data_IF_508565923475
#
_entry.id   IF_508565923475
#
_cell.length_a   1.000
_cell.length_b   1.000
_cell.length_c   1.000
_cell.angle_alpha   90.00
_cell.angle_beta   90.00
_cell.angle_gamma   90.00
#
_symmetry.space_group_name_H-M   'P 1'
#
loop_
_entity.id
_entity.type
_entity.pdbx_description
1 polymer ?
#
# COMPACT_ATOMS: atom_id res chain seq x y z
N UNK A 1 -0.95 1.02 -5.87
CA UNK A 1 -1.46 -0.39 -6.41
C UNK A 1 0.13 -0.37 -7.08
N UNK A 2 1.95 -0.39 -5.98
CA UNK A 2 2.64 -0.18 -6.64
C UNK A 2 2.87 -2.04 -6.15
N UNK A 3 2.42 -2.45 -5.35
CA UNK A 3 2.46 -4.34 -5.30
C UNK A 3 2.66 -4.40 -6.89
N UNK A 4 1.62 -4.00 -7.56
CA UNK A 4 1.40 -4.76 -9.01
C UNK A 4 2.20 -3.77 -10.02
N UNK A 5 2.99 -3.21 -9.57
CA UNK A 5 3.83 -3.08 -10.63
C UNK A 5 3.16 -1.21 -11.24
N UNK A 6 1.92 -0.59 -10.33
CA UNK A 6 1.62 0.42 -11.21
C UNK A 6 1.70 1.67 -10.38
N UNK A 7 1.82 3.17 -10.86
CA UNK A 7 2.54 3.85 -9.85
C UNK A 7 1.40 4.78 -9.35
N UNK A 8 1.20 4.77 -8.21
CA UNK A 8 -0.03 5.30 -7.27
C UNK A 8 -0.71 6.41 -7.77
N UNK A 9 0.08 7.36 -8.00
CA UNK A 9 -0.56 8.82 -8.28
C UNK A 9 -1.04 9.22 -9.76
N UNK A 10 -0.22 8.46 -10.35
CA UNK A 10 -0.36 8.39 -11.71
C UNK A 10 -1.96 7.34 -12.19
N UNK A 11 -2.11 6.28 -11.19
CA UNK A 11 -2.55 5.48 -11.53
C UNK A 11 -4.44 6.08 -10.78
N UNK A 12 -4.22 6.88 -9.61
CA UNK A 12 -5.48 7.62 -8.95
C UNK A 12 -5.97 8.35 -10.04
N UNK A 13 -5.02 9.24 -10.54
CA UNK A 13 -5.61 10.07 -11.24
C UNK A 13 -6.08 9.55 -12.55
N UNK A 14 -5.98 8.66 -12.99
CA UNK A 14 -5.75 7.96 -14.34
C UNK A 14 -7.73 7.24 -14.11
N UNK A 15 -7.95 7.00 -13.20
CA UNK A 15 -9.10 6.81 -12.74
C UNK A 15 -9.90 7.63 -11.47
N UNK A 16 -10.02 8.27 -11.79
CA UNK A 16 -10.31 9.60 -10.54
C UNK A 16 -11.90 9.62 -10.44
N UNK A 17 -12.10 9.53 -11.33
CA UNK A 17 -13.98 9.63 -11.53
C UNK A 17 -14.54 8.61 -11.50
N UNK A 18 -13.93 7.65 -10.87
CA UNK A 18 -14.38 6.10 -10.60
C UNK A 18 -13.84 6.07 -9.26
N UNK A 19 -13.30 6.95 -8.40
CA UNK A 19 -13.30 6.39 -7.42
C UNK A 19 -14.19 6.82 -6.10
N UNK A 20 -13.96 5.85 -5.33
CA UNK A 20 -15.42 6.16 -4.17
C UNK A 20 -14.84 5.35 -2.89
N UNK A 21 -13.67 4.95 -2.51
CA UNK A 21 -12.96 4.69 -1.30
C UNK A 21 -11.48 4.90 -1.79
N UNK A 22 -10.70 4.72 -0.80
CA UNK A 22 -8.92 4.78 -0.50
C UNK A 22 -8.87 3.82 0.30
N UNK A 23 -8.07 2.77 0.18
CA UNK A 23 -7.19 2.28 1.76
C UNK A 23 -5.89 2.38 1.69
N UNK A 24 -5.05 2.51 2.59
CA UNK A 24 -3.25 2.82 2.60
C UNK A 24 -3.01 1.63 3.09
N UNK A 25 -2.15 0.90 1.85
CA UNK A 25 -1.59 -0.28 2.48
C UNK A 25 0.02 0.42 1.95
N UNK A 26 1.03 -0.40 2.75
CA UNK A 26 2.51 0.17 2.73
C UNK A 26 3.24 -1.29 2.60
N UNK A 27 4.23 -0.99 1.77
CA UNK A 27 5.00 -2.37 0.96
C UNK A 27 6.53 -2.31 1.78
N UNK A 28 7.29 -3.12 2.28
CA UNK A 28 8.76 -2.94 2.25
C UNK A 28 9.30 -3.57 1.39
N UNK A 29 9.93 -2.75 1.07
CA UNK A 29 10.77 -2.51 -0.19
C UNK A 29 12.00 -3.98 -0.27
N UNK A 30 12.55 -4.20 0.60
CA UNK A 30 13.71 -5.53 0.95
C UNK A 30 12.94 -6.55 0.64
N UNK A 31 12.05 -6.93 1.28
CA UNK A 31 10.93 -7.93 1.71
C UNK A 31 10.35 -7.96 0.49
N UNK A 32 9.74 -7.39 -0.45
CA UNK A 32 9.11 -7.03 -1.91
C UNK A 32 10.09 -7.83 -2.99
N UNK A 33 11.13 -6.88 -2.88
CA UNK A 33 12.03 -7.59 -3.88
C UNK A 33 12.53 -9.50 -3.98
N UNK A 34 12.47 -9.67 -2.87
CA UNK A 34 12.91 -11.00 -2.56
C UNK A 34 11.29 -11.91 -2.61
N UNK A 35 10.13 -11.81 -2.17
CA UNK A 35 9.08 -12.52 -2.85
C UNK A 35 8.84 -12.11 -4.04
N UNK A 36 9.12 -11.07 -4.98
CA UNK A 36 8.94 -11.60 -6.16
C UNK A 36 10.02 -11.99 -7.22
N UNK A 37 10.76 -12.47 -6.39
CA UNK A 37 11.78 -13.29 -7.06
C UNK A 37 11.75 -14.88 -6.74
N UNK A 38 10.72 -14.91 -6.26
CA UNK A 38 9.89 -16.49 -5.65
C UNK A 38 8.66 -17.30 -6.54
N UNK A 39 8.38 -18.16 -6.70
CA UNK A 39 7.05 -18.94 -6.66
C UNK A 39 6.76 -19.21 -5.45
N UNK A 40 5.82 -17.98 -4.81
CA UNK A 40 5.23 -17.44 -3.56
C UNK A 40 3.54 -17.44 -3.51
N UNK A 41 2.76 -17.70 -2.45
CA UNK A 41 1.84 -17.44 -2.12
C UNK A 41 1.39 -16.74 -1.67
N UNK A 42 0.51 -15.42 -2.05
CA UNK A 42 0.36 -14.09 -1.73
C UNK A 42 0.15 -14.15 0.02
N UNK A 43 -0.32 -15.05 0.84
CA UNK A 43 -0.55 -14.86 2.07
C UNK A 43 0.72 -15.54 2.84
N UNK A 44 1.88 -16.30 2.25
CA UNK A 44 2.61 -16.70 2.52
C UNK A 44 3.90 -15.58 2.69
N UNK A 45 3.90 -14.92 1.19
CA UNK A 45 4.48 -13.51 1.39
C UNK A 45 4.78 -12.32 2.31
N UNK A 46 3.07 -12.46 2.73
CA UNK A 46 2.51 -11.81 3.52
C UNK A 46 3.50 -11.64 5.34
N UNK A 47 2.59 -13.32 5.57
CA UNK A 47 4.13 -13.85 6.83
C UNK A 47 4.86 -13.68 6.44
N UNK A 48 5.78 -13.86 5.36
CA UNK A 48 7.13 -12.84 5.29
C UNK A 48 7.46 -11.23 5.72
N UNK A 49 6.62 -10.72 5.98
CA UNK A 49 6.23 -9.59 6.72
C UNK A 49 5.97 -8.38 4.82
N UNK A 50 5.72 -8.64 3.56
CA UNK A 50 5.98 -7.98 2.58
C UNK A 50 5.69 -6.46 2.87
N UNK A 51 4.09 -6.88 3.52
CA UNK A 51 2.88 -5.12 3.78
C UNK A 51 3.80 -4.96 5.37
N UNK A 52 4.16 -3.79 5.29
CA UNK A 52 4.64 -3.09 6.48
C UNK A 52 3.82 -1.74 7.00
N UNK A 53 3.90 -1.58 8.37
CA UNK A 53 3.28 -0.03 8.71
C UNK A 53 3.38 0.81 7.26
N UNK A 54 2.58 1.85 7.45
CA UNK A 54 2.33 3.13 7.23
C UNK A 54 3.48 4.27 7.13
N UNK A 55 4.07 4.39 6.36
CA UNK A 55 4.81 5.46 6.42
C UNK A 55 6.60 4.37 6.53
N UNK A 56 6.47 3.41 6.61
CA UNK A 56 7.97 2.51 6.60
C UNK A 56 8.57 1.33 5.11
N UNK A 57 7.61 1.69 4.51
CA UNK A 57 7.96 1.53 3.21
C UNK A 57 7.94 2.19 2.32
N UNK A 58 7.53 1.79 0.58
CA UNK A 58 8.20 1.95 -0.04
C UNK A 58 7.50 3.23 -0.45
N UNK A 59 5.94 3.20 -0.46
CA UNK A 59 5.02 4.01 -0.71
C UNK A 59 4.85 5.94 -0.71
N UNK A 60 5.30 6.41 -1.64
CA UNK A 60 5.54 7.76 -2.06
C UNK A 60 3.81 8.66 -1.18
N UNK A 61 3.52 8.54 0.32
CA UNK A 61 2.55 9.02 0.74
C UNK A 61 2.23 10.96 0.59
N UNK A 62 3.64 11.60 0.68
CA UNK A 62 3.44 12.86 0.31
C UNK A 62 2.89 13.16 -1.08
N UNK A 63 3.38 12.92 -2.53
CA UNK A 63 2.78 12.73 -3.63
C UNK A 63 1.20 12.38 -3.64
N UNK A 64 0.74 11.31 -2.72
CA UNK A 64 -0.59 11.05 -2.94
C UNK A 64 -1.12 12.28 -2.38
N UNK A 65 -0.92 12.73 -0.83
CA UNK A 65 -1.23 13.90 -0.05
C UNK A 65 -1.40 14.44 -1.38
N UNK A 66 -0.92 15.30 -1.72
CA UNK A 66 -0.90 16.31 -2.77
C UNK A 66 -1.83 16.07 -3.82
N UNK A 67 -1.43 15.07 -4.77
CA UNK A 67 -2.72 14.76 -5.54
C UNK A 67 -4.09 14.54 -5.15
N UNK A 68 -4.65 13.98 -4.00
CA UNK A 68 -5.98 14.15 -2.85
C UNK A 68 -6.18 15.65 -2.67
N UNK A 69 -5.02 16.44 -2.30
CA UNK A 69 -5.45 17.47 -1.52
C UNK A 69 -6.02 18.53 -3.31
N UNK A 70 -4.94 18.16 -4.21
CA UNK A 70 -5.46 18.81 -6.12
C UNK A 70 -6.64 18.87 -6.42
N UNK A 71 -7.15 17.32 -6.28
CA UNK A 71 -8.42 16.66 -7.05
C UNK A 71 -9.60 17.15 -5.64
N UNK A 72 -9.24 17.48 -4.62
CA UNK A 72 -10.53 17.78 -3.73
C UNK A 72 -11.31 16.48 -2.90
N UNK A 73 -10.26 15.63 -2.81
CA UNK A 73 -10.89 14.66 -1.74
C UNK A 73 -11.31 14.81 -0.42
N UNK A 74 -12.93 14.63 -0.36
CA UNK A 74 -13.23 14.67 0.97
C UNK A 74 -13.77 13.31 1.72
N UNK A 75 -13.37 11.98 0.98
CA UNK A 75 -13.76 10.96 1.28
C UNK A 75 -13.19 10.04 2.63
N UNK A 76 -13.14 9.35 2.97
CA UNK A 76 -12.41 8.22 4.34
C UNK A 76 -11.10 7.57 3.53
N UNK A 77 -10.20 7.35 4.39
CA UNK A 77 -9.07 6.61 4.13
C UNK A 77 -8.75 5.20 5.12
N UNK A 78 -9.09 4.23 5.18
CA UNK A 78 -8.76 3.07 5.75
C UNK A 78 -7.11 2.79 5.44
N UNK A 79 -6.59 3.26 6.54
CA UNK A 79 -5.59 2.26 7.01
C UNK A 79 -5.76 1.19 6.87
N UNK A 80 -5.30 -0.41 6.51
CA UNK A 80 -5.62 -1.77 5.81
C UNK A 80 -4.22 -2.23 6.58
N UNK A 81 -3.76 -2.50 7.63
CA UNK A 81 -2.49 -3.06 7.99
C UNK A 81 -2.87 -4.84 7.93
N UNK A 82 -2.31 -5.61 7.65
CA UNK A 82 -2.61 -7.47 7.37
C UNK A 82 -0.93 -7.50 8.38
N UNK A 83 -1.80 -7.80 9.69
CA UNK A 83 -0.91 -8.33 10.63
C UNK A 83 -0.91 -9.65 11.15
N UNK A 84 -0.22 -10.80 11.19
CA UNK A 84 -0.61 -11.74 12.05
C UNK A 84 -0.77 -11.90 13.21
N UNK A 85 -2.47 -12.26 13.75
CA UNK A 85 -3.16 -11.95 14.38
C UNK A 85 -2.25 -12.54 16.06
N UNK A 86 -1.49 -13.48 15.93
CA UNK A 86 -0.52 -14.09 17.25
C UNK A 86 0.74 -13.26 17.04
N UNK A 87 0.89 -11.92 16.44
CA UNK A 87 1.55 -11.06 16.84
C UNK A 87 1.38 -9.20 16.72
N UNK A 88 0.72 -9.34 17.89
CA UNK A 88 -0.23 -8.13 17.91
C UNK A 88 0.69 -6.68 18.73
N UNK A 89 1.83 -7.31 19.22
CA UNK A 89 2.06 -6.57 20.17
C UNK A 89 3.27 -5.46 19.18
N UNK A 90 3.53 -5.41 18.46
CA UNK A 90 5.24 -4.92 18.23
C UNK A 90 4.19 -3.03 16.98
N UNK A 91 4.64 -2.08 17.74
CA UNK A 91 4.46 -0.97 16.91
C UNK A 91 5.51 -0.67 16.72
#
# INVERSE_FOLDING_TARGET
MDYSGMDPVATLRRYWDRLDYIHFKDIDEAVYGQVMDERIRFFDARAKGVMCPIGRGRIDYASVRALLTELGYGGYITIEQERDPRNTGSI
#
